data_IF_756482024790
#
_entry.id   IF_756482024790
#
_cell.length_a   1.000
_cell.length_b   1.000
_cell.length_c   1.000
_cell.angle_alpha   90.00
_cell.angle_beta   90.00
_cell.angle_gamma   90.00
#
_symmetry.space_group_name_H-M   'P 1'
#
loop_
_entity.id
_entity.type
_entity.pdbx_description
1 polymer ?
#
# COMPACT_ATOMS: atom_id res chain seq x y z
N UNK A 1 -26.17 -0.87 -10.26
CA UNK A 1 -25.06 -0.75 -8.95
C UNK A 1 -25.64 -1.33 -8.22
N UNK A 2 -25.36 -2.19 -7.21
CA UNK A 2 -26.18 -2.63 -6.05
C UNK A 2 -24.93 -0.96 -4.97
N UNK A 3 -26.31 -0.24 -4.46
CA UNK A 3 -26.41 0.64 -3.70
C UNK A 3 -25.25 0.71 -2.63
N UNK A 4 -24.70 -1.29 -1.90
CA UNK A 4 -23.78 -1.34 -1.60
C UNK A 4 -22.49 -1.24 -1.95
N UNK A 5 -22.25 -1.75 -3.44
CA UNK A 5 -21.03 -1.89 -3.97
C UNK A 5 -20.09 -0.62 -4.41
N UNK A 6 -20.93 0.83 -4.13
CA UNK A 6 -20.14 1.49 -3.78
C UNK A 6 -19.00 1.87 -2.76
N UNK A 7 -19.25 1.52 -1.99
CA UNK A 7 -18.62 1.32 -0.35
C UNK A 7 -17.60 0.10 -0.20
N UNK A 8 -17.39 -0.86 -0.81
CA UNK A 8 -16.89 -2.08 -0.98
C UNK A 8 -15.69 -1.84 -0.89
N UNK A 9 -14.31 -2.56 -0.03
CA UNK A 9 -13.14 -2.21 -0.55
C UNK A 9 -12.94 -3.82 -0.68
N UNK A 10 -12.21 -3.78 -1.61
CA UNK A 10 -12.48 -5.36 -2.17
C UNK A 10 -11.09 -6.73 -1.83
N UNK A 11 -9.85 -5.96 -1.91
CA UNK A 11 -8.54 -6.24 -1.78
C UNK A 11 -7.49 -5.46 -2.03
N UNK A 12 -6.72 -5.89 -1.88
CA UNK A 12 -5.06 -5.74 -1.93
C UNK A 12 -4.45 -6.48 -2.96
N UNK A 13 -3.47 -6.06 -4.08
CA UNK A 13 -2.95 -7.62 -5.00
C UNK A 13 -1.35 -6.86 -5.12
N UNK A 14 0.06 -7.60 -4.90
CA UNK A 14 1.03 -7.33 -5.10
C UNK A 14 0.75 -8.31 -6.63
N UNK A 15 1.59 -7.22 -7.40
CA UNK A 15 2.07 -7.79 -8.43
C UNK A 15 3.91 -7.94 -8.20
N UNK A 16 4.54 -8.71 -8.57
CA UNK A 16 5.84 -8.93 -8.84
C UNK A 16 6.83 -8.88 -8.07
N UNK A 17 5.90 -9.24 -6.84
CA UNK A 17 6.42 -8.28 -5.08
C UNK A 17 6.68 -7.53 -4.65
N UNK A 18 6.09 -6.39 -5.46
CA UNK A 18 6.58 -4.83 -5.95
C UNK A 18 5.59 -3.78 -5.78
N UNK A 19 4.91 -4.64 -6.84
CA UNK A 19 3.49 -3.10 -7.34
C UNK A 19 2.15 -3.70 -6.56
N UNK A 20 2.38 -2.59 -5.60
CA UNK A 20 0.79 -3.12 -4.39
C UNK A 20 -0.32 -2.03 -5.56
N UNK A 21 -1.55 -2.91 -5.53
CA UNK A 21 -2.96 -2.57 -6.18
C UNK A 21 -3.66 -2.10 -5.03
N UNK A 22 -5.15 -1.30 -5.39
CA UNK A 22 -5.97 -1.64 -4.50
C UNK A 22 -7.12 -1.76 -5.71
N UNK A 23 -8.13 -2.43 -5.17
CA UNK A 23 -9.70 -2.70 -5.62
C UNK A 23 -10.60 -2.37 -4.72
N UNK A 24 -11.64 -2.06 -5.21
CA UNK A 24 -12.90 -1.60 -4.78
C UNK A 24 -14.41 -1.40 -5.60
N UNK A 25 -15.65 -1.39 -5.20
CA UNK A 25 -16.38 -0.79 -5.57
C UNK A 25 -16.70 1.12 -5.31
N UNK A 26 -15.49 1.59 -4.39
CA UNK A 26 -15.83 2.61 -3.84
C UNK A 26 -14.72 3.50 -4.89
N UNK A 27 -15.53 5.29 -5.36
CA UNK A 27 -14.55 5.72 -6.43
C UNK A 27 -13.21 6.65 -5.98
N UNK A 28 -12.30 5.96 -5.61
CA UNK A 28 -11.09 6.10 -5.01
C UNK A 28 -10.59 7.51 -5.40
N UNK A 29 -11.16 8.24 -6.34
CA UNK A 29 -10.27 9.61 -7.05
C UNK A 29 -11.39 10.64 -6.27
N UNK A 30 -13.15 10.57 -6.77
CA UNK A 30 -13.81 11.17 -6.21
C UNK A 30 -14.65 11.26 -5.53
N UNK A 31 -14.06 9.93 -4.25
CA UNK A 31 -15.10 9.89 -3.57
C UNK A 31 -16.57 9.67 -3.38
N UNK A 32 -17.30 9.17 -2.49
CA UNK A 32 -19.07 8.66 -2.94
C UNK A 32 -19.76 9.43 -1.79
N UNK A 33 -20.33 10.18 -1.84
CA UNK A 33 -21.46 10.86 -1.00
C UNK A 33 -20.73 11.72 -0.17
N UNK A 34 -19.54 12.43 -0.42
CA UNK A 34 -18.29 13.42 0.09
C UNK A 34 -17.66 12.70 1.17
N UNK A 35 -17.52 11.63 1.33
CA UNK A 35 -16.20 11.24 1.17
C UNK A 35 -15.64 10.51 0.68
N UNK A 36 -14.48 10.58 1.26
CA UNK A 36 -12.58 11.05 0.85
C UNK A 36 -12.30 9.32 1.09
N UNK A 37 -11.21 9.15 0.01
CA UNK A 37 -10.46 8.39 -0.20
C UNK A 37 -9.41 8.69 0.95
N UNK A 38 -8.75 7.84 1.58
CA UNK A 38 -7.65 7.90 2.97
C UNK A 38 -5.91 7.66 2.37
N UNK A 39 -5.22 7.22 2.96
CA UNK A 39 -3.33 6.74 2.75
C UNK A 39 -3.37 5.53 2.85
N UNK A 40 -2.56 5.28 2.40
CA UNK A 40 -2.01 3.67 2.90
C UNK A 40 -1.20 3.47 3.79
N UNK A 41 -1.44 2.52 4.83
CA UNK A 41 -0.56 2.38 5.96
C UNK A 41 0.08 1.27 5.93
N UNK A 42 2.11 0.87 6.24
CA UNK A 42 2.16 -0.16 6.09
C UNK A 42 3.02 -0.46 6.77
N UNK A 43 2.82 -1.70 8.17
CA UNK A 43 3.31 -2.13 8.87
C UNK A 43 4.47 -3.23 8.58
N UNK A 44 5.71 -3.43 9.16
CA UNK A 44 6.79 -4.27 8.65
C UNK A 44 6.86 -5.51 9.79
N UNK A 45 6.36 -4.95 11.12
CA UNK A 45 7.30 -5.38 12.00
C UNK A 45 5.86 -5.94 13.17
N UNK A 46 4.49 -6.35 12.43
CA UNK A 46 3.43 -7.15 13.20
C UNK A 46 2.90 -6.48 14.63
N UNK A 47 3.26 -4.98 14.68
CA UNK A 47 2.89 -4.20 15.90
C UNK A 47 1.89 -3.38 15.52
N UNK A 48 1.12 -3.24 14.28
CA UNK A 48 0.13 -2.57 14.40
C UNK A 48 -1.11 -2.93 14.90
N UNK A 49 -1.61 -2.19 15.40
CA UNK A 49 -3.27 -1.83 16.65
C UNK A 49 -3.79 -1.56 15.80
N UNK A 50 -5.17 -2.49 15.36
CA UNK A 50 -7.01 -2.12 15.03
C UNK A 50 -7.52 -3.11 16.03
N UNK A 51 -8.78 -2.69 15.89
CA UNK A 51 -9.67 -3.61 16.65
C UNK A 51 -9.98 -2.81 18.77
N UNK A 52 -10.89 -3.42 18.82
CA UNK A 52 -11.17 -3.13 20.26
C UNK A 52 -9.96 -3.24 21.06
N UNK A 53 -8.54 -3.16 20.79
CA UNK A 53 -7.44 -3.29 21.22
C UNK A 53 -6.52 -2.23 20.85
N UNK A 54 -7.13 -1.55 19.99
CA UNK A 54 -6.30 -0.57 19.27
C UNK A 54 -5.54 0.78 20.31
N UNK A 55 -5.09 0.84 20.58
CA UNK A 55 -4.14 2.16 21.68
C UNK A 55 -4.14 3.36 21.08
N UNK A 56 -4.62 4.40 20.45
CA UNK A 56 -4.10 5.49 20.28
C UNK A 56 -3.28 6.51 20.50
N UNK A 57 -2.63 5.62 21.63
CA UNK A 57 -1.24 6.26 22.18
C UNK A 57 0.07 6.11 21.96
N UNK A 58 -0.35 4.56 21.22
CA UNK A 58 0.92 4.25 20.41
C UNK A 58 1.00 5.17 19.43
N UNK A 59 2.20 5.10 18.30
CA UNK A 59 2.93 6.38 17.48
C UNK A 59 2.55 5.74 16.79
N UNK A 60 1.32 6.77 15.76
CA UNK A 60 0.84 6.19 14.23
C UNK A 60 0.07 4.69 14.11
N UNK A 61 -0.11 4.39 15.32
CA UNK A 61 -1.24 2.85 15.55
C UNK A 61 0.11 1.58 15.45
N UNK A 62 1.48 1.95 15.34
CA UNK A 62 2.30 0.68 15.08
C UNK A 62 2.75 0.74 13.49
N UNK A 63 1.98 1.45 12.66
CA UNK A 63 2.67 1.39 11.50
C UNK A 63 3.74 1.97 11.01
N UNK A 64 5.20 1.60 10.25
CA UNK A 64 5.79 2.33 9.88
C UNK A 64 5.92 3.04 9.05
N UNK A 65 5.39 3.19 7.74
CA UNK A 65 5.04 4.16 7.09
C UNK A 65 3.85 4.64 6.43
N UNK A 66 3.58 5.57 5.77
CA UNK A 66 2.16 6.00 5.07
C UNK A 66 2.75 6.73 3.83
N UNK A 67 1.85 5.94 3.06
CA UNK A 67 1.32 6.20 1.80
C UNK A 67 0.45 7.68 1.59
N UNK A 68 0.91 8.39 1.05
CA UNK A 68 0.18 9.78 0.92
C UNK A 68 0.11 9.73 -0.63
N UNK A 69 -1.36 10.05 -0.81
CA UNK A 69 -2.18 10.26 -2.00
C UNK A 69 -2.10 11.45 -3.05
N UNK A 70 -1.97 11.76 -3.64
CA UNK A 70 -2.58 13.23 -4.16
C UNK A 70 -3.24 12.59 -5.71
N UNK A 71 -4.29 12.69 -5.42
CA UNK A 71 -5.47 12.20 -6.63
C UNK A 71 -4.92 13.35 -8.11
N UNK A 72 -5.12 14.68 -7.79
CA UNK A 72 -5.00 15.62 -8.72
C UNK A 72 -3.80 15.54 -9.66
N UNK A 73 -2.75 14.58 -9.36
CA UNK A 73 -1.47 14.48 -10.51
C UNK A 73 -1.20 13.32 -10.19
N UNK A 74 -2.12 12.48 -9.68
CA UNK A 74 -1.99 11.09 -9.28
C UNK A 74 -0.48 10.77 -9.08
N UNK A 75 0.10 11.48 -7.99
CA UNK A 75 1.34 11.06 -7.68
C UNK A 75 1.32 10.47 -6.17
N UNK A 76 2.13 10.45 -5.69
CA UNK A 76 1.89 9.67 -4.01
C UNK A 76 3.62 9.98 -3.63
N UNK A 77 3.39 10.13 -2.21
CA UNK A 77 5.14 10.76 -1.31
C UNK A 77 4.75 9.50 0.00
N UNK A 78 6.02 8.69 0.12
CA UNK A 78 5.69 7.72 1.28
C UNK A 78 6.90 8.51 2.44
N UNK A 79 6.11 8.22 3.58
CA UNK A 79 6.84 9.12 4.61
C UNK A 79 7.08 7.68 6.13
N UNK A 80 8.18 7.67 6.85
CA UNK A 80 8.71 6.88 8.11
C UNK A 80 8.53 7.49 9.03
N UNK A 81 8.59 7.32 10.19
CA UNK A 81 9.07 7.64 11.59
C UNK A 81 7.55 8.48 12.14
N UNK A 82 8.26 9.56 12.74
CA UNK A 82 6.88 10.63 13.77
C UNK A 82 6.06 11.26 12.88
N UNK A 83 5.00 10.97 12.11
CA UNK A 83 3.86 12.03 11.68
C UNK A 83 2.51 11.79 12.61
N UNK A 84 1.63 12.82 12.11
CA UNK A 84 0.82 13.01 12.62
C UNK A 84 -0.82 12.30 11.01
N UNK A 85 -2.24 12.15 11.76
CA UNK A 85 -2.84 11.72 10.86
C UNK A 85 -4.32 11.90 11.45
N UNK A 86 -5.42 11.84 10.86
CA UNK A 86 -6.62 12.17 10.86
C UNK A 86 -7.51 10.63 11.15
N UNK A 87 -7.96 10.95 12.09
CA UNK A 87 -9.32 9.75 12.73
C UNK A 87 -10.15 9.57 11.67
N UNK A 88 -10.37 8.44 11.08
CA UNK A 88 -12.53 8.36 10.34
C UNK A 88 -12.80 9.30 11.19
N UNK A 89 -14.31 9.37 10.35
CA UNK A 89 -15.32 10.68 11.14
C UNK A 89 -16.08 10.14 11.73
N UNK A 90 -16.73 8.43 11.75
CA UNK A 90 -17.22 7.80 12.37
C UNK A 90 -16.91 7.14 13.64
N UNK A 91 -17.42 7.87 14.40
CA UNK A 91 -16.77 7.31 16.06
C UNK A 91 -17.02 5.91 15.95
N UNK A 92 -17.61 5.07 16.21
CA UNK A 92 -17.69 3.91 15.84
C UNK A 92 -16.84 3.18 15.23
N UNK A 93 -16.23 3.89 14.42
CA UNK A 93 -15.09 2.71 13.38
C UNK A 93 -14.00 3.18 13.53
N UNK A 94 -13.50 4.08 14.72
CA UNK A 94 -12.35 4.49 15.32
C UNK A 94 -11.55 3.26 15.91
N UNK A 95 -11.82 2.75 16.77
CA UNK A 95 -11.32 1.37 17.14
C UNK A 95 -10.95 0.42 15.76
N UNK A 96 -11.86 0.21 15.27
CA UNK A 96 -11.40 -0.83 13.63
C UNK A 96 -10.66 -0.27 12.95
N UNK A 97 -10.75 1.18 12.34
CA UNK A 97 -10.21 1.32 11.18
C UNK A 97 -9.41 2.60 11.35
N UNK A 98 -9.13 3.17 12.06
CA UNK A 98 -7.76 4.09 12.28
C UNK A 98 -6.61 3.55 11.70
N UNK A 99 -5.80 4.54 11.80
CA UNK A 99 -5.64 5.54 10.81
C UNK A 99 -6.30 5.86 9.49
N UNK A 100 -7.09 7.18 8.90
CA UNK A 100 -7.57 7.24 7.59
C UNK A 100 -6.56 7.71 6.60
N UNK A 101 -6.25 9.05 7.24
CA UNK A 101 -5.09 9.73 6.38
C UNK A 101 -4.24 10.49 6.89
N UNK A 102 -2.91 10.44 6.66
CA UNK A 102 -1.94 10.98 6.63
C UNK A 102 -1.84 12.26 6.84
N UNK A 103 -1.50 13.60 8.01
CA UNK A 103 -1.55 14.43 7.83
C UNK A 103 -0.48 15.66 7.64
N UNK A 104 0.74 14.97 7.44
CA UNK A 104 2.49 15.75 7.61
C UNK A 104 2.85 14.82 9.35
N UNK A 105 4.34 15.08 8.72
CA UNK A 105 5.41 15.05 9.95
C UNK A 105 6.00 13.82 8.93
N UNK A 106 7.10 13.42 9.81
CA UNK A 106 8.35 11.79 9.39
C UNK A 106 9.26 12.66 8.74
N UNK A 107 9.78 11.60 8.32
CA UNK A 107 11.17 11.74 6.70
C UNK A 107 10.48 11.21 6.31
N UNK A 108 11.16 12.08 4.51
CA UNK A 108 10.15 11.86 3.52
C UNK A 108 11.45 10.15 2.47
N UNK A 109 10.94 9.32 2.31
CA UNK A 109 11.65 8.40 1.95
C UNK A 109 11.86 7.88 -0.29
N UNK A 110 10.42 8.49 -0.03
CA UNK A 110 10.40 8.14 -1.87
C UNK A 110 8.72 8.84 -2.20
N UNK A 111 9.29 9.06 -3.85
CA UNK A 111 7.64 9.81 -4.19
C UNK A 111 7.59 8.26 -5.60
N UNK A 112 5.96 8.27 -5.78
CA UNK A 112 6.20 8.03 -7.28
C UNK A 112 4.68 8.07 -8.30
N UNK A 113 4.29 7.66 -8.66
CA UNK A 113 2.92 7.72 -9.79
C UNK A 113 2.08 6.69 -9.83
N UNK A 114 0.88 6.87 -9.06
CA UNK A 114 -0.46 5.19 -9.53
C UNK A 114 -1.13 6.10 -10.35
N UNK A 115 -1.58 4.78 -10.83
CA UNK A 115 -2.81 5.05 -12.08
C UNK A 115 -4.17 4.81 -11.33
N UNK A 116 -4.96 5.53 -11.77
CA UNK A 116 -6.62 5.27 -11.29
C UNK A 116 -7.00 4.78 -12.50
N UNK A 117 -8.09 3.74 -12.66
CA UNK A 117 -8.77 2.93 -13.31
C UNK A 117 -10.17 3.02 -12.63
N UNK A 118 -11.12 3.09 -13.35
CA UNK A 118 -12.94 2.96 -13.20
C UNK A 118 -13.36 2.52 -14.43
N UNK A 119 -14.86 2.24 -13.99
CA UNK A 119 -15.36 1.40 -14.94
C UNK A 119 -15.60 0.14 -15.15
N UNK A 120 -14.44 -0.66 -14.38
CA UNK A 120 -14.29 -2.27 -14.29
C UNK A 120 -14.94 -3.18 -14.12
N UNK A 121 -15.33 -3.57 -14.98
CA UNK A 121 -16.44 -4.70 -15.22
C UNK A 121 -16.02 -5.84 -13.65
N UNK A 122 -17.06 -7.07 -13.34
CA UNK A 122 -16.12 -8.27 -12.69
C UNK A 122 -14.97 -8.91 -13.14
N UNK A 123 -15.28 -9.12 -14.43
CA UNK A 123 -14.11 -10.20 -15.09
C UNK A 123 -12.94 -9.31 -15.15
N UNK A 124 -12.56 -7.74 -14.87
CA UNK A 124 -11.75 -7.04 -15.04
C UNK A 124 -10.76 -7.36 -14.05
N UNK A 125 -11.35 -7.28 -12.99
CA UNK A 125 -11.03 -7.75 -10.88
C UNK A 125 -11.18 -8.64 -10.71
N UNK A 126 -11.17 -9.83 -11.45
CA UNK A 126 -10.90 -10.69 -10.93
C UNK A 126 -12.29 -11.92 -10.45
N UNK A 127 -13.22 -11.28 -10.77
CA UNK A 127 -14.61 -12.54 -10.61
C UNK A 127 -15.27 -11.50 -9.35
N UNK A 128 -14.90 -10.34 -8.70
CA UNK A 128 -15.34 -10.09 -7.81
C UNK A 128 -16.78 -9.14 -8.18
N UNK A 129 -18.08 -9.57 -7.85
CA UNK A 129 -19.02 -9.74 -7.81
C UNK A 129 -19.53 -7.99 -7.50
N UNK A 130 -20.34 -6.90 -8.39
CA UNK A 130 -20.85 -5.86 -8.29
C UNK A 130 -21.17 -4.72 -9.32
N UNK A 131 -20.64 -5.22 -10.34
CA UNK A 131 -20.96 -4.80 -11.88
C UNK A 131 -19.85 -4.13 -12.21
N UNK A 132 -19.78 -2.51 -11.10
CA UNK A 132 -18.71 -1.64 -11.54
C UNK A 132 -17.52 -1.24 -10.64
N UNK A 133 -16.06 -1.09 -11.06
CA UNK A 133 -14.62 -1.38 -9.57
C UNK A 133 -13.78 0.03 -10.13
N UNK A 134 -13.82 0.35 -9.12
CA UNK A 134 -12.33 0.94 -9.46
C UNK A 134 -10.86 0.52 -9.22
N UNK A 135 -9.64 0.88 -9.98
CA UNK A 135 -8.47 0.37 -8.67
C UNK A 135 -7.71 1.61 -8.93
N UNK A 136 -6.84 1.69 -8.01
CA UNK A 136 -5.79 2.38 -7.88
C UNK A 136 -4.38 1.29 -7.83
N UNK A 137 -3.37 1.55 -8.61
CA UNK A 137 -1.87 1.05 -9.33
C UNK A 137 -1.04 1.65 -9.58
N UNK A 138 0.37 0.67 -9.31
CA UNK A 138 1.77 1.25 -9.22
C UNK A 138 2.39 1.96 -8.26
N UNK A 139 2.11 1.16 -6.76
CA UNK A 139 2.21 1.85 -5.74
C UNK A 139 3.84 1.18 -5.05
N UNK A 140 4.97 1.55 -5.59
CA UNK A 140 6.05 1.02 -5.78
C UNK A 140 6.70 0.87 -4.15
N UNK A 141 6.61 -0.70 -3.65
CA UNK A 141 6.73 -1.57 -2.19
C UNK A 141 8.66 -1.28 -2.17
N UNK A 142 9.64 -0.75 -3.29
CA UNK A 142 10.86 -1.30 -3.32
C UNK A 142 11.90 -0.50 -1.95
N UNK A 143 10.90 0.41 -1.46
CA UNK A 143 11.48 0.81 0.05
C UNK A 143 11.63 0.60 0.97
N UNK A 144 10.47 -0.99 0.70
CA UNK A 144 10.70 -2.26 1.71
C UNK A 144 11.85 -3.08 1.75
N UNK A 145 12.50 -3.22 2.91
CA UNK A 145 13.46 -4.23 2.56
C UNK A 145 13.30 -5.71 1.70
N UNK A 146 13.90 -6.31 1.02
CA UNK A 146 13.60 -7.42 0.43
C UNK A 146 13.25 -8.54 1.23
N UNK A 147 12.39 -9.23 0.92
CA UNK A 147 11.66 -10.59 1.95
C UNK A 147 11.20 -10.34 3.07
N UNK A 148 10.89 -8.75 2.89
CA UNK A 148 10.10 -8.23 4.35
C UNK A 148 8.70 -8.69 4.11
N UNK A 149 7.99 -9.00 4.72
CA UNK A 149 6.36 -9.17 5.33
C UNK A 149 5.72 -7.97 5.34
N UNK A 150 4.81 -7.76 5.05
CA UNK A 150 4.12 -6.67 5.11
C UNK A 150 2.52 -6.41 5.41
N UNK A 151 2.22 -5.88 6.33
CA UNK A 151 0.52 -5.64 6.34
C UNK A 151 0.02 -4.44 5.50
N UNK A 152 -0.80 -4.21 4.62
CA UNK A 152 -1.18 -2.72 4.50
C UNK A 152 -2.70 -2.59 4.57
N UNK A 153 -2.65 -1.36 4.84
CA UNK A 153 -3.33 -0.82 5.44
C UNK A 153 -4.36 0.22 4.87
N UNK A 154 -5.87 0.48 4.30
CA UNK A 154 -6.55 1.31 3.71
C UNK A 154 -7.60 1.26 4.27
N UNK A 155 -8.12 2.91 4.44
CA UNK A 155 -9.94 2.74 4.37
C UNK A 155 -10.34 4.25 3.82
N UNK A 156 -11.45 4.73 3.97
CA UNK A 156 -12.41 5.49 3.41
C UNK A 156 -12.43 6.44 5.13
N UNK A 157 -12.74 8.22 4.74
CA UNK A 157 -12.66 8.94 5.30
C UNK A 157 -13.93 8.34 6.46
N UNK A 158 -15.55 7.66 6.66
CA UNK A 158 -16.41 7.25 7.66
C UNK A 158 -15.20 6.03 8.01
N UNK A 159 -15.04 5.09 7.13
CA UNK A 159 -13.96 4.39 7.53
C UNK A 159 -14.94 3.03 8.08
N UNK A 160 -16.18 2.97 8.01
CA UNK A 160 -17.30 1.47 7.64
C UNK A 160 -17.31 0.46 6.70
N UNK A 161 -15.77 0.98 6.36
CA UNK A 161 -15.31 -0.68 5.36
C UNK A 161 -13.47 0.19 5.74
N UNK A 162 -12.58 -1.81 6.09
CA UNK A 162 -11.33 -1.26 6.20
C UNK A 162 -10.76 -2.35 5.93
N UNK A 163 -9.59 -2.35 4.93
CA UNK A 163 -9.11 -3.35 3.96
C UNK A 163 -7.77 -3.29 4.56
N UNK A 164 -7.72 -4.74 5.38
CA UNK A 164 -6.40 -5.36 5.42
C UNK A 164 -5.83 -6.12 4.64
N UNK A 165 -4.49 -6.31 4.14
CA UNK A 165 -3.60 -7.17 3.64
C UNK A 165 -2.50 -7.44 4.17
N UNK A 166 -2.02 -8.72 4.09
CA UNK A 166 -0.43 -9.54 4.38
C UNK A 166 0.21 -9.57 2.81
N UNK A 167 1.50 -9.22 2.68
CA UNK A 167 2.35 -8.95 1.68
C UNK A 167 3.69 -9.90 1.71
N UNK A 168 4.97 -9.91 1.08
CA UNK A 168 5.62 -10.39 1.01
C UNK A 168 6.75 -9.64 0.29
N UNK A 169 7.30 -9.18 -0.05
CA UNK A 169 8.11 -8.43 -1.04
C UNK A 169 9.06 -9.07 -1.50
N UNK A 170 9.63 -9.33 -3.09
CA UNK A 170 10.43 -10.43 -3.57
C UNK A 170 11.95 -10.01 -2.72
N UNK A 171 12.56 -11.28 -2.62
CA UNK A 171 13.90 -10.82 -2.12
C UNK A 171 14.97 -10.01 -3.55
N UNK A 172 15.47 -10.12 -3.00
CA UNK A 172 16.44 -9.42 -4.21
C UNK A 172 16.68 -10.48 -5.09
N UNK A 173 16.96 -10.66 -6.72
CA UNK A 173 17.46 -11.24 -7.44
C UNK A 173 18.53 -11.99 -7.08
N UNK A 174 18.90 -13.48 -6.64
CA UNK A 174 20.09 -14.13 -6.90
C UNK A 174 20.92 -13.90 -7.91
N UNK A 175 20.57 -13.40 -8.81
CA UNK A 175 21.39 -12.87 -10.38
C UNK A 175 22.42 -11.10 -9.75
N UNK A 176 21.86 -10.96 -8.63
CA UNK A 176 22.96 -9.74 -8.79
C UNK A 176 24.32 -10.25 -7.88
N UNK A 177 23.80 -11.50 -6.92
CA UNK A 177 24.88 -11.97 -6.62
C UNK A 177 25.67 -13.03 -7.32
N UNK A 178 24.71 -13.90 -8.22
CA UNK A 178 25.68 -14.36 -9.91
C UNK A 178 26.49 -13.14 -10.81
N UNK A 179 25.61 -12.47 -10.99
CA UNK A 179 26.41 -11.01 -11.49
C UNK A 179 27.95 -10.91 -11.04
N UNK A 180 27.73 -10.14 -9.64
CA UNK A 180 28.69 -10.21 -9.00
C UNK A 180 29.67 -11.73 -8.91
N UNK A 181 29.68 -12.92 -8.72
CA UNK A 181 30.23 -13.99 -8.89
C UNK A 181 30.77 -14.08 -10.14
N UNK A 182 29.74 -13.54 -11.68
CA UNK A 182 30.04 -14.00 -12.64
C UNK A 182 31.57 -12.70 -13.13
N UNK A 183 31.29 -12.15 -12.68
CA UNK A 183 32.22 -10.79 -12.98
C UNK A 183 33.73 -11.04 -12.24
N UNK A 184 33.36 -11.37 -10.86
CA UNK A 184 35.04 -11.84 -9.95
C UNK A 184 35.31 -13.23 -11.20
N UNK A 185 34.56 -14.13 -11.21
CA UNK A 185 34.94 -15.17 -11.63
C UNK A 185 35.64 -14.96 -13.13
N UNK A 186 35.33 -13.91 -14.21
CA UNK A 186 36.14 -13.96 -15.29
C UNK A 186 37.50 -13.01 -14.95
N UNK A 187 37.06 -11.86 -13.95
CA UNK A 187 38.56 -11.06 -13.27
C UNK A 187 39.55 -12.30 -12.67
N UNK A 188 39.44 -13.17 -11.93
CA UNK A 188 39.75 -14.77 -12.21
C UNK A 188 40.46 -15.07 -13.23
N UNK A 189 40.18 -16.16 -13.93
CA UNK A 189 40.56 -16.64 -15.14
C UNK A 189 41.22 -15.39 -15.96
N UNK A 190 41.31 -14.26 -16.43
CA UNK A 190 42.02 -13.63 -16.79
C UNK A 190 43.69 -13.25 -15.94
N UNK A 191 43.81 -13.63 -15.13
CA UNK A 191 45.18 -13.45 -14.52
C UNK A 191 46.03 -14.57 -14.87
N UNK A 192 44.88 -16.11 -14.60
CA UNK A 192 45.91 -17.67 -15.51
C UNK A 192 45.91 -17.27 -16.81
N UNK A 193 45.56 -16.79 -17.70
CA UNK A 193 45.97 -16.71 -19.06
C UNK A 193 47.04 -15.40 -19.89
N UNK A 194 47.39 -14.81 -18.87
CA UNK A 194 48.96 -14.10 -18.82
C UNK A 194 50.05 -15.86 -19.20
N UNK A 195 50.05 -16.29 -20.03
CA UNK A 195 50.75 -17.17 -20.26
C UNK A 195 51.72 -15.68 -21.62
#
# INVERSE_FOLDING_TARGET
MSPLQKWDLEGFFLKDGKYLSIIGGFDFKNGVDGIRSGSIFIDVNGDAQYGNTANASVPNYGYEYAIDLNFNNSQYNVYQGSWTWDPVIERQNIPYSNPWRYRGGGDFVTSGSFVYMSGLSDSDVGGFLGGNHYALTGFDLSFLPAGSTFIAHFTEECGNDNLMDDGTTVPEPATMLLLGLGLMGIAGIKKKIKV
#
